data_IF_260227208736
#
_entry.id   IF_260227208736
#
_cell.length_a   1.000
_cell.length_b   1.000
_cell.length_c   1.000
_cell.angle_alpha   90.00
_cell.angle_beta   90.00
_cell.angle_gamma   90.00
#
_symmetry.space_group_name_H-M   'P 1'
#
loop_
_entity.id
_entity.type
_entity.pdbx_description
1 polymer ?
#
# COMPACT_ATOMS: atom_id res chain seq x y z
N UNK A 1 -37.05 7.41 5.31
CA UNK A 1 -36.97 5.83 6.14
C UNK A 1 -35.47 6.22 7.05
N UNK A 2 -34.98 6.89 6.97
CA UNK A 2 -33.33 7.27 7.72
C UNK A 2 -33.45 7.79 8.78
N UNK A 3 -34.88 8.39 9.58
CA UNK A 3 -34.98 8.85 10.84
C UNK A 3 -35.33 7.44 11.92
N UNK A 4 -34.82 7.49 13.34
CA UNK A 4 -34.71 6.53 13.81
C UNK A 4 -36.39 6.47 15.04
N UNK A 5 -37.14 6.01 15.18
CA UNK A 5 -38.24 5.70 15.70
C UNK A 5 -37.54 5.99 17.37
N UNK A 6 -38.25 6.83 18.16
CA UNK A 6 -37.57 7.01 19.52
C UNK A 6 -38.45 5.63 20.64
N UNK A 7 -39.66 5.24 19.88
CA UNK A 7 -40.54 4.13 21.11
C UNK A 7 -39.23 2.92 20.66
N UNK A 8 -38.96 2.58 19.36
CA UNK A 8 -39.02 1.15 18.71
C UNK A 8 -37.12 1.03 18.65
N UNK A 9 -36.61 1.96 18.27
CA UNK A 9 -34.98 2.28 17.90
C UNK A 9 -34.55 1.92 17.08
N UNK A 10 -35.97 1.74 16.28
CA UNK A 10 -35.86 1.61 14.81
C UNK A 10 -36.04 2.41 13.84
N UNK A 11 -35.66 2.45 12.59
CA UNK A 11 -35.83 3.31 10.86
C UNK A 11 -36.60 2.42 10.09
N UNK A 12 -37.66 3.06 10.19
CA UNK A 12 -38.55 2.91 9.16
C UNK A 12 -37.85 1.91 7.94
N UNK A 13 -36.85 2.04 7.36
CA UNK A 13 -35.88 0.79 7.01
C UNK A 13 -35.64 0.02 7.55
N UNK A 14 -35.18 -0.20 8.34
CA UNK A 14 -35.06 -1.27 9.29
C UNK A 14 -36.40 -1.98 9.70
N UNK A 15 -37.56 -1.36 9.89
CA UNK A 15 -39.01 -2.73 10.00
C UNK A 15 -38.80 -2.93 8.55
N UNK A 16 -39.23 -2.34 7.55
CA UNK A 16 -39.55 -2.79 5.97
C UNK A 16 -38.65 -3.57 5.41
N UNK A 17 -36.94 -3.99 5.71
CA UNK A 17 -36.24 -4.72 4.93
C UNK A 17 -35.08 -5.23 5.89
N UNK A 18 -35.34 -5.61 7.30
CA UNK A 18 -35.26 -6.16 8.16
C UNK A 18 -33.69 -6.25 8.60
N UNK A 19 -33.03 -4.86 7.72
CA UNK A 19 -31.83 -4.79 7.97
C UNK A 19 -31.77 -3.65 8.37
N UNK A 20 -29.88 -3.29 8.53
CA UNK A 20 -29.96 -1.10 8.83
C UNK A 20 -29.42 -1.51 6.96
N UNK A 21 -29.55 0.26 6.93
CA UNK A 21 -29.44 0.54 6.13
C UNK A 21 -27.57 0.90 5.68
N UNK A 22 -26.96 0.76 4.12
CA UNK A 22 -25.90 0.79 4.10
C UNK A 22 -25.48 1.94 3.84
N UNK A 23 -25.47 2.88 5.21
CA UNK A 23 -24.99 4.49 4.11
C UNK A 23 -23.49 4.39 3.65
N UNK A 24 -23.34 5.43 2.12
CA UNK A 24 -21.89 5.39 2.13
C UNK A 24 -21.40 6.64 2.93
N UNK A 25 -20.03 6.31 3.13
CA UNK A 25 -19.47 7.39 4.02
C UNK A 25 -19.32 8.39 3.45
N UNK A 26 -19.55 9.32 4.13
CA UNK A 26 -19.04 10.58 3.51
C UNK A 26 -18.25 10.97 2.63
N UNK A 27 -18.65 11.53 0.94
CA UNK A 27 -16.79 11.23 0.58
C UNK A 27 -16.55 12.97 1.06
N UNK A 28 -15.51 12.67 2.01
CA UNK A 28 -14.26 14.14 2.42
C UNK A 28 -13.05 13.96 1.32
N UNK A 29 -13.30 14.98 1.15
CA UNK A 29 -12.38 15.57 0.13
C UNK A 29 -11.01 15.58 1.14
N UNK A 30 -10.07 14.39 0.39
CA UNK A 30 -8.71 14.28 1.59
C UNK A 30 -7.90 15.37 0.48
N UNK A 31 -7.51 16.46 1.22
CA UNK A 31 -7.41 17.40 1.02
C UNK A 31 -5.84 16.95 1.41
N UNK A 32 -4.97 16.08 0.63
CA UNK A 32 -3.78 15.84 0.10
C UNK A 32 -2.80 16.91 -0.41
N UNK A 33 -1.97 17.47 0.84
CA UNK A 33 -1.47 18.95 0.52
C UNK A 33 -0.34 18.05 -0.59
N UNK A 34 -0.75 19.23 -2.01
CA UNK A 34 0.53 19.11 -2.98
C UNK A 34 1.39 18.98 -3.04
N UNK A 35 2.35 18.41 -2.13
CA UNK A 35 3.69 18.58 -2.28
C UNK A 35 4.30 18.39 -3.77
N UNK A 36 4.45 19.31 -4.23
CA UNK A 36 4.99 19.34 -5.62
C UNK A 36 6.79 19.17 -5.57
N UNK A 37 6.33 17.72 -5.81
CA UNK A 37 8.18 16.73 -5.61
C UNK A 37 8.83 17.55 -6.87
N UNK A 38 9.89 18.41 -7.25
CA UNK A 38 10.21 18.25 -8.33
C UNK A 38 10.26 17.06 -9.18
N UNK A 39 10.31 17.02 -10.28
CA UNK A 39 10.57 15.93 -11.24
C UNK A 39 11.97 15.96 -11.19
N UNK A 40 12.76 16.62 -10.98
CA UNK A 40 14.46 16.64 -11.17
C UNK A 40 14.62 15.49 -9.94
N UNK A 41 14.07 15.60 -8.69
CA UNK A 41 14.33 15.19 -7.59
C UNK A 41 13.84 13.38 -7.49
N UNK A 42 12.98 13.46 -8.15
CA UNK A 42 12.38 12.10 -8.80
C UNK A 42 13.02 11.19 -9.66
N UNK A 43 13.54 11.89 -10.48
CA UNK A 43 14.86 11.35 -11.39
C UNK A 43 15.60 11.13 -10.53
N UNK A 44 16.55 11.52 -9.89
CA UNK A 44 17.78 11.82 -9.16
C UNK A 44 17.08 10.45 -8.17
N UNK A 45 16.07 10.13 -7.67
CA UNK A 45 15.85 9.31 -6.76
C UNK A 45 16.03 7.60 -7.17
N UNK A 46 15.54 7.98 -8.41
CA UNK A 46 15.57 6.32 -9.59
C UNK A 46 16.87 5.70 -9.78
N UNK A 47 17.68 7.17 -10.02
CA UNK A 47 18.67 6.62 -10.24
C UNK A 47 19.77 5.79 -9.36
N UNK A 48 19.30 6.62 -8.17
CA UNK A 48 20.21 6.13 -6.87
C UNK A 48 19.43 4.97 -6.21
N UNK A 49 18.21 4.58 -6.59
CA UNK A 49 17.83 3.21 -6.47
C UNK A 49 18.36 2.47 -7.29
N UNK A 50 18.53 2.58 -8.70
CA UNK A 50 18.87 1.53 -9.59
C UNK A 50 20.48 1.21 -9.13
N UNK A 51 21.46 2.07 -8.55
CA UNK A 51 23.03 1.63 -8.49
C UNK A 51 22.77 1.25 -7.04
N UNK A 52 21.85 1.25 -6.57
CA UNK A 52 21.82 0.43 -4.95
C UNK A 52 21.25 -0.88 -5.48
N UNK A 53 20.27 -1.25 -6.09
CA UNK A 53 20.07 -2.23 -6.28
C UNK A 53 21.19 -3.09 -7.24
N UNK A 54 21.82 -2.65 -8.02
CA UNK A 54 22.52 -3.01 -8.38
C UNK A 54 23.90 -4.13 -7.78
N UNK A 55 24.37 -2.65 -7.19
CA UNK A 55 25.61 -2.98 -5.95
C UNK A 55 25.17 -4.47 -4.87
N UNK A 56 23.80 -4.53 -4.71
CA UNK A 56 23.08 -5.30 -3.77
C UNK A 56 23.06 -6.94 -4.61
N UNK A 57 22.41 -6.70 -5.86
CA UNK A 57 22.86 -8.14 -6.58
C UNK A 57 23.92 -8.21 -6.86
N UNK A 58 25.14 -7.73 -7.04
CA UNK A 58 26.38 -8.28 -7.23
C UNK A 58 26.58 -8.62 -5.61
N UNK A 59 26.72 -8.11 -5.09
CA UNK A 59 26.86 -8.82 -3.21
C UNK A 59 26.26 -9.93 -3.17
N UNK A 60 25.12 -10.14 -3.61
CA UNK A 60 23.97 -11.33 -3.35
C UNK A 60 24.49 -12.49 -4.29
N UNK A 61 25.20 -12.06 -6.00
CA UNK A 61 25.78 -13.37 -6.66
C UNK A 61 27.12 -13.54 -6.33
N UNK A 62 28.10 -12.54 -5.20
CA UNK A 62 29.10 -13.03 -5.27
C UNK A 62 29.02 -14.07 -3.37
N UNK A 63 28.28 -13.58 -3.14
CA UNK A 63 28.29 -14.46 -1.87
C UNK A 63 27.58 -15.92 -2.47
N UNK A 64 26.76 -15.98 -3.50
CA UNK A 64 26.32 -17.42 -4.01
C UNK A 64 27.68 -18.03 -4.54
N UNK A 65 28.06 -17.54 -5.49
CA UNK A 65 29.31 -17.72 -6.35
C UNK A 65 30.33 -18.61 -4.94
N UNK A 66 30.51 -17.56 -4.37
CA UNK A 66 31.41 -18.54 -2.90
C UNK A 66 31.08 -19.83 -2.13
N UNK A 67 29.84 -19.50 -1.91
CA UNK A 67 29.34 -20.37 -1.02
C UNK A 67 29.38 -21.70 -2.09
N UNK A 68 28.85 -21.83 -3.40
CA UNK A 68 28.25 -22.31 -4.55
C UNK A 68 29.93 -23.26 -4.92
N UNK A 69 30.93 -22.62 -4.71
CA UNK A 69 32.46 -23.02 -4.75
C UNK A 69 33.01 -23.97 -3.91
N UNK A 70 32.25 -23.37 -2.71
CA UNK A 70 32.77 -23.88 -1.04
C UNK A 70 32.55 -25.81 -1.06
N UNK A 71 31.24 -25.64 -1.63
CA UNK A 71 31.38 -27.62 -1.94
C UNK A 71 31.96 -28.32 -3.04
N UNK A 72 32.64 -27.57 -4.02
CA UNK A 72 33.53 -27.86 -5.37
C UNK A 72 34.67 -28.19 -4.58
N UNK A 73 34.74 -29.82 -5.02
CA UNK A 73 36.16 -30.18 -4.30
C UNK A 73 37.10 -30.03 -5.87
N UNK A 74 38.29 -29.87 -5.73
CA UNK A 74 39.23 -29.54 -6.90
C UNK A 74 39.07 -30.98 -7.44
N UNK A 75 39.45 -31.26 -8.99
CA UNK A 75 39.09 -31.77 -9.89
C UNK A 75 41.28 -32.48 -10.15
#
# INVERSE_FOLDING_TARGET
>A
LNTVNASTGLSGFQVLFGRAPRVLPPIVPVLQPNFVIPAQEIVKNIIDLKQEAKDSLLAAKVSQAHYANAHRTAD
#
